data_IF_435218836783
#
_entry.id   IF_435218836783
#
_cell.length_a   1.000
_cell.length_b   1.000
_cell.length_c   1.000
_cell.angle_alpha   90.00
_cell.angle_beta   90.00
_cell.angle_gamma   90.00
#
_symmetry.space_group_name_H-M   'P 1'
#
loop_
_entity.id
_entity.type
_entity.pdbx_description
1 polymer ?
#
# COMPACT_ATOMS: atom_id res chain seq x y z
N UNK A 1 13.69 -14.34 -4.22
CA UNK A 1 12.35 -15.14 -4.02
C UNK A 1 12.35 -14.79 -2.25
N UNK A 2 11.64 -13.90 -1.90
CA UNK A 2 11.57 -13.56 -0.69
C UNK A 2 10.61 -14.48 0.38
N UNK A 3 11.52 -15.30 0.80
CA UNK A 3 11.43 -16.25 2.30
C UNK A 3 11.50 -14.89 3.64
N UNK A 4 12.50 -14.34 3.03
CA UNK A 4 13.09 -13.25 4.56
C UNK A 4 11.64 -12.92 5.02
N UNK A 5 11.76 -12.79 6.41
CA UNK A 5 10.92 -12.16 6.82
C UNK A 5 9.41 -12.65 6.91
N UNK A 6 9.68 -14.10 6.83
CA UNK A 6 7.87 -14.86 6.30
C UNK A 6 8.12 -15.98 7.78
N UNK A 7 6.60 -16.04 8.22
CA UNK A 7 6.65 -17.07 9.28
C UNK A 7 6.41 -18.29 8.69
N UNK A 8 7.21 -19.66 9.13
CA UNK A 8 7.11 -21.45 8.22
C UNK A 8 5.56 -21.76 9.03
N UNK A 9 4.99 -22.23 8.25
CA UNK A 9 3.89 -23.15 8.75
C UNK A 9 4.16 -24.50 8.92
N UNK A 10 5.25 -24.91 8.68
CA UNK A 10 5.64 -26.46 9.25
C UNK A 10 7.20 -26.05 9.38
N UNK A 11 7.60 -27.63 10.10
CA UNK A 11 9.31 -27.67 10.26
C UNK A 11 9.90 -27.54 9.38
N UNK A 12 11.05 -27.23 8.86
CA UNK A 12 11.48 -26.96 7.44
C UNK A 12 12.80 -27.99 7.80
N UNK A 13 12.74 -28.69 7.13
CA UNK A 13 13.89 -29.94 7.61
C UNK A 13 14.87 -30.10 6.33
N UNK A 14 16.35 -30.80 6.72
CA UNK A 14 16.31 -30.83 5.68
C UNK A 14 16.48 -32.19 4.34
N UNK A 15 17.32 -32.56 3.92
CA UNK A 15 17.61 -34.28 3.47
C UNK A 15 18.35 -34.64 4.19
N UNK A 16 18.64 -34.78 5.31
CA UNK A 16 19.41 -35.24 6.92
C UNK A 16 18.03 -35.21 7.70
N UNK A 17 17.08 -34.82 7.51
CA UNK A 17 15.91 -34.90 8.88
C UNK A 17 16.00 -33.80 9.87
N UNK A 18 17.02 -33.06 9.71
CA UNK A 18 17.45 -31.82 10.49
C UNK A 18 16.70 -31.15 10.60
N UNK A 19 16.06 -30.49 11.56
CA UNK A 19 15.40 -29.19 11.39
C UNK A 19 15.65 -27.91 11.32
N UNK A 20 15.87 -27.08 10.18
CA UNK A 20 16.55 -26.06 10.18
C UNK A 20 15.73 -24.63 10.92
N UNK A 21 14.33 -24.87 10.29
CA UNK A 21 13.34 -23.56 10.79
C UNK A 21 12.31 -24.41 11.41
N UNK A 22 12.42 -24.50 12.73
CA UNK A 22 11.22 -24.44 13.32
C UNK A 22 9.77 -23.36 13.04
N UNK A 23 8.51 -24.82 13.19
CA UNK A 23 7.55 -24.82 12.67
C UNK A 23 7.05 -22.93 13.70
N UNK A 24 6.38 -22.27 13.50
CA UNK A 24 5.39 -20.74 13.57
C UNK A 24 6.85 -20.16 13.88
N UNK A 25 8.67 -19.75 13.26
CA UNK A 25 9.41 -19.19 13.51
C UNK A 25 10.03 -18.46 12.26
N UNK A 26 9.46 -17.20 12.60
CA UNK A 26 10.46 -15.99 11.81
C UNK A 26 11.87 -16.49 10.63
N UNK A 27 11.32 -16.55 9.59
CA UNK A 27 12.65 -16.58 8.82
C UNK A 27 13.90 -16.00 8.74
N UNK A 28 14.96 -15.63 9.03
CA UNK A 28 15.61 -14.84 9.07
C UNK A 28 16.76 -14.43 7.81
N UNK A 29 17.44 -13.61 7.82
CA UNK A 29 18.16 -13.45 6.47
C UNK A 29 19.43 -14.55 6.76
N UNK A 30 19.81 -15.35 7.98
CA UNK A 30 20.75 -15.99 7.97
C UNK A 30 20.12 -17.70 7.43
N UNK A 31 19.21 -17.40 8.11
CA UNK A 31 18.27 -19.18 8.11
C UNK A 31 17.55 -19.40 6.40
N UNK A 32 17.58 -17.96 5.75
CA UNK A 32 17.20 -18.25 4.25
C UNK A 32 18.29 -18.70 3.32
N UNK A 33 19.28 -18.18 4.04
CA UNK A 33 20.47 -18.54 3.21
C UNK A 33 21.16 -19.89 3.90
N UNK A 34 20.83 -20.55 4.52
CA UNK A 34 21.28 -22.01 4.81
C UNK A 34 20.43 -22.59 4.15
N UNK A 35 19.05 -22.37 4.20
CA UNK A 35 17.95 -22.83 2.98
C UNK A 35 17.94 -23.06 2.31
N UNK A 36 18.64 -22.06 1.48
CA UNK A 36 19.08 -22.23 -0.16
C UNK A 36 19.76 -22.56 -0.31
N UNK A 37 21.18 -23.22 0.62
CA UNK A 37 22.55 -24.22 0.58
C UNK A 37 22.14 -25.84 0.41
N UNK A 38 21.02 -26.16 1.63
CA UNK A 38 20.73 -27.15 2.07
C UNK A 38 19.57 -27.72 1.46
N UNK A 39 18.75 -27.04 1.25
CA UNK A 39 17.36 -27.34 0.82
C UNK A 39 17.05 -27.81 -0.77
N UNK A 40 16.77 -29.20 -1.18
CA UNK A 40 16.74 -29.87 -2.33
C UNK A 40 15.46 -29.31 -3.21
N UNK A 41 14.23 -29.45 -2.15
CA UNK A 41 13.32 -28.32 -2.36
C UNK A 41 12.85 -27.04 -2.83
N UNK A 42 12.01 -26.64 -3.66
CA UNK A 42 11.98 -25.83 -4.75
C UNK A 42 10.92 -24.68 -3.63
N UNK A 43 9.94 -25.06 -3.08
CA UNK A 43 8.75 -24.80 -2.72
C UNK A 43 8.65 -25.20 -0.72
N UNK A 44 8.28 -24.04 -0.03
CA UNK A 44 8.06 -23.92 1.13
C UNK A 44 6.98 -23.26 1.46
N UNK A 45 6.27 -23.95 2.18
CA UNK A 45 5.17 -23.39 3.02
C UNK A 45 5.02 -22.49 3.87
N UNK A 46 4.58 -21.40 4.07
CA UNK A 46 4.78 -20.50 4.70
C UNK A 46 3.21 -19.33 5.47
N UNK A 47 3.74 -18.66 5.76
CA UNK A 47 1.90 -17.92 6.39
C UNK A 47 1.84 -16.81 6.17
N UNK A 48 0.33 -17.13 5.49
CA UNK A 48 -0.15 -15.96 4.05
C UNK A 48 0.23 -14.82 4.50
N UNK A 49 0.61 -13.77 3.81
CA UNK A 49 1.13 -12.66 3.46
C UNK A 49 0.67 -11.73 2.63
N UNK A 50 0.38 -10.13 2.88
CA UNK A 50 -0.18 -9.33 2.08
C UNK A 50 1.91 -9.06 1.12
N UNK A 51 1.24 -8.59 -0.36
CA UNK A 51 2.57 -8.44 -1.14
C UNK A 51 2.14 -6.84 -1.49
N UNK A 52 3.23 -5.54 -1.97
CA UNK A 52 2.77 -4.49 -2.17
C UNK A 52 3.06 -4.39 -3.78
N UNK A 53 2.69 -5.53 -4.64
CA UNK A 53 2.16 -5.56 -6.00
C UNK A 53 0.74 -4.99 -5.90
N UNK A 54 0.17 -4.15 -7.04
CA UNK A 54 -0.98 -3.53 -7.37
C UNK A 54 -1.74 -4.09 -8.42
N UNK A 55 -2.70 -4.55 -9.00
CA UNK A 55 -3.56 -4.90 -9.51
C UNK A 55 -4.88 -4.11 -9.84
N UNK A 56 -5.32 -3.85 -10.71
CA UNK A 56 -6.92 -2.97 -10.60
C UNK A 56 -7.96 -3.91 -11.89
N UNK A 57 -8.93 -3.78 -10.72
CA UNK A 57 -10.29 -4.79 -11.43
C UNK A 57 -11.19 -4.13 -11.86
N UNK A 58 -12.09 -4.79 -12.58
CA UNK A 58 -13.27 -4.29 -12.76
C UNK A 58 -14.06 -4.66 -12.31
N UNK A 59 -15.47 -4.40 -12.26
CA UNK A 59 -17.22 -4.77 -11.01
C UNK A 59 -16.93 -6.35 -11.51
N UNK A 60 -16.59 -6.68 -12.66
CA UNK A 60 -16.90 -7.92 -13.15
C UNK A 60 -15.96 -9.08 -12.57
N UNK A 61 -14.74 -8.82 -12.82
CA UNK A 61 -13.76 -9.96 -12.23
C UNK A 61 -13.74 -9.40 -10.82
N UNK A 62 -14.10 -8.43 -10.26
CA UNK A 62 -13.86 -8.69 -8.74
C UNK A 62 -14.85 -9.74 -8.14
N UNK A 63 -16.09 -9.92 -8.87
CA UNK A 63 -16.95 -10.95 -8.55
C UNK A 63 -16.30 -12.27 -7.87
N UNK A 64 -15.29 -12.62 -8.77
CA UNK A 64 -14.57 -14.11 -8.30
C UNK A 64 -13.69 -14.09 -7.13
N UNK A 65 -13.21 -12.55 -6.91
CA UNK A 65 -12.21 -12.75 -5.91
C UNK A 65 -13.08 -12.82 -4.96
N UNK A 66 -11.98 -12.94 -3.50
CA UNK A 66 -12.60 -12.71 -2.38
C UNK A 66 -10.98 -11.44 -1.52
N UNK A 67 -12.04 -10.55 -1.28
CA UNK A 67 -11.43 -9.67 -1.15
C UNK A 67 -11.50 -8.64 0.36
N UNK A 68 -10.09 -8.92 0.88
CA UNK A 68 -10.05 -8.58 2.70
C UNK A 68 -9.97 -7.16 2.20
N UNK A 69 -11.36 -6.48 3.77
CA UNK A 69 -11.06 -5.42 4.26
C UNK A 69 -9.40 -4.61 4.17
N UNK A 70 -8.89 -3.28 4.08
CA UNK A 70 -8.20 -2.79 4.53
C UNK A 70 -7.58 -2.07 5.59
N UNK A 71 -8.68 -2.70 6.53
CA UNK A 71 -8.06 -2.29 7.94
C UNK A 71 -7.76 -3.58 8.58
N UNK A 72 -7.13 -4.69 7.88
CA UNK A 72 -6.99 -6.01 8.37
C UNK A 72 -5.60 -5.73 9.28
N UNK A 73 -5.52 -6.75 10.25
CA UNK A 73 -4.41 -6.47 11.13
C UNK A 73 -3.36 -7.56 11.20
N UNK A 74 -2.22 -6.41 10.11
CA UNK A 74 -0.50 -7.52 10.11
C UNK A 74 0.44 -7.25 11.06
N UNK A 75 1.08 -7.77 10.76
CA UNK A 75 2.82 -7.51 11.72
C UNK A 75 3.35 -6.82 11.04
N UNK A 76 4.72 -6.11 11.41
CA UNK A 76 5.60 -5.43 10.46
C UNK A 76 5.94 -5.72 9.62
N UNK A 77 6.06 -6.79 8.77
CA UNK A 77 6.32 -7.86 7.97
C UNK A 77 5.40 -8.20 6.63
N UNK A 78 3.79 -7.89 7.60
CA UNK A 78 2.75 -7.76 6.15
C UNK A 78 2.33 -9.73 6.62
N UNK A 79 2.36 -10.19 7.64
CA UNK A 79 1.81 -11.29 7.75
C UNK A 79 0.08 -10.94 8.60
N UNK A 80 -0.47 -11.64 8.28
CA UNK A 80 -1.63 -11.80 8.69
C UNK A 80 -1.54 -12.28 10.33
N UNK A 81 -1.73 -11.94 11.04
CA UNK A 81 -2.10 -12.02 12.56
C UNK A 81 -3.30 -12.43 13.38
N UNK A 82 -4.82 -12.83 12.57
CA UNK A 82 -6.04 -13.62 12.23
C UNK A 82 -6.10 -14.74 11.54
N UNK A 83 -6.79 -15.90 11.89
CA UNK A 83 -7.03 -16.59 10.81
C UNK A 83 -8.26 -16.98 10.09
N UNK A 84 -9.12 -15.48 10.94
CA UNK A 84 -10.28 -15.46 10.30
C UNK A 84 -10.27 -13.90 9.80
N UNK A 85 -10.78 -13.04 8.68
CA UNK A 85 -10.78 -11.78 8.50
C UNK A 85 -11.82 -11.16 7.56
N UNK A 86 -12.44 -10.09 8.00
CA UNK A 86 -13.41 -9.59 7.04
C UNK A 86 -13.20 -9.23 5.61
N UNK A 87 -14.17 -9.23 5.29
CA UNK A 87 -14.07 -9.79 3.64
C UNK A 87 -14.91 -9.42 2.92
N UNK A 88 -15.06 -8.98 1.55
CA UNK A 88 -16.32 -9.27 0.31
C UNK A 88 -16.08 -10.17 -0.49
N UNK A 89 -16.97 -10.85 -0.98
CA UNK A 89 -17.45 -11.65 -2.03
C UNK A 89 -18.73 -11.78 -2.95
N UNK A 90 -18.30 -11.58 -4.03
CA UNK A 90 -19.42 -10.89 -4.97
C UNK A 90 -20.50 -9.58 -4.46
N UNK A 91 -19.75 -8.97 -3.44
CA UNK A 91 -20.19 -7.12 -3.48
C UNK A 91 -20.91 -7.95 -1.63
N UNK A 92 -20.92 -9.11 -1.24
CA UNK A 92 -21.51 -9.35 -0.03
C UNK A 92 -20.21 -9.38 0.93
N UNK A 93 -20.42 -8.56 1.96
CA UNK A 93 -19.43 -8.57 3.65
C UNK A 93 -19.56 -10.20 4.14
N UNK A 94 -18.27 -10.45 3.79
CA UNK A 94 -18.18 -12.21 4.98
C UNK A 94 -17.15 -12.36 5.75
N UNK A 95 -16.94 -13.25 6.63
CA UNK A 95 -15.67 -13.74 7.11
C UNK A 95 -14.84 -14.73 6.55
N UNK A 96 -13.89 -14.37 6.00
CA UNK A 96 -13.20 -15.54 5.10
C UNK A 96 -11.99 -16.08 5.94
N UNK A 97 -11.53 -17.06 5.57
CA UNK A 97 -10.55 -17.68 6.24
C UNK A 97 -9.06 -16.49 5.55
N UNK A 98 -8.04 -16.49 6.03
CA UNK A 98 -7.00 -15.71 5.40
C UNK A 98 -6.60 -16.71 4.37
N UNK A 99 -6.85 -18.09 4.05
CA UNK A 99 -6.02 -18.97 2.85
C UNK A 99 -7.56 -18.89 1.85
N UNK A 100 -8.66 -18.18 2.12
CA UNK A 100 -9.37 -18.33 1.15
C UNK A 100 -9.31 -16.44 0.27
N UNK A 101 -8.78 -15.78 0.57
CA UNK A 101 -8.26 -14.44 0.26
C UNK A 101 -7.49 -14.33 -0.60
N UNK A 102 -7.46 -13.78 -1.80
CA UNK A 102 -6.64 -13.61 -3.14
C UNK A 102 -6.50 -12.30 -3.07
N UNK A 103 -6.96 -10.98 -2.85
CA UNK A 103 -6.21 -9.65 -2.62
C UNK A 103 -6.90 -9.02 -1.27
N UNK A 104 -6.19 -7.62 -1.20
CA UNK A 104 -6.81 -6.98 -0.50
C UNK A 104 -6.83 -5.61 -0.88
N UNK A 105 -8.19 -4.55 -0.05
CA UNK A 105 -8.17 -3.42 -0.42
C UNK A 105 -6.69 -2.48 -0.14
N UNK A 106 -6.88 -1.36 -0.58
CA UNK A 106 -4.82 -0.87 -0.33
C UNK A 106 -5.02 0.30 0.60
N UNK A 107 -6.16 0.70 0.55
CA UNK A 107 -7.37 1.68 2.10
C UNK A 107 -8.50 1.66 2.07
N UNK A 108 -9.07 2.09 3.42
CA UNK A 108 -10.14 2.28 3.72
C UNK A 108 -10.52 3.72 2.77
N UNK A 109 -9.65 4.82 2.49
CA UNK A 109 -10.04 5.99 1.63
C UNK A 109 -10.69 5.77 0.45
N UNK A 110 -10.40 4.66 -0.57
CA UNK A 110 -10.61 4.34 -1.74
C UNK A 110 -12.19 4.50 -2.02
N UNK A 111 -12.99 4.28 -1.05
CA UNK A 111 -14.22 4.29 -1.18
C UNK A 111 -15.04 6.08 -1.49
N UNK A 112 -13.59 6.99 -1.36
CA UNK A 112 -14.08 8.44 -1.29
C UNK A 112 -13.41 8.65 -2.54
N UNK A 113 -13.33 10.07 -3.21
CA UNK A 113 -12.95 10.76 -4.50
C UNK A 113 -11.58 11.77 -3.71
N UNK A 114 -11.11 11.59 -4.63
CA UNK A 114 -9.17 12.15 -4.15
C UNK A 114 -9.84 13.77 -3.28
N UNK A 115 -10.84 14.61 -4.47
CA UNK A 115 -11.40 15.94 -3.86
C UNK A 115 -11.89 15.54 -2.55
N UNK A 116 -13.00 14.73 -2.17
CA UNK A 116 -13.57 14.34 -0.81
C UNK A 116 -12.56 14.02 0.13
N UNK A 117 -11.29 13.57 -0.47
CA UNK A 117 -10.35 13.44 1.08
C UNK A 117 -9.25 14.30 1.31
N UNK A 118 -9.46 15.32 0.90
CA UNK A 118 -8.86 16.74 0.98
C UNK A 118 -9.71 17.96 2.05
N UNK A 119 -11.11 17.29 2.47
CA UNK A 119 -11.63 17.57 3.78
C UNK A 119 -11.07 17.55 4.35
N UNK A 120 -10.50 18.35 5.52
CA UNK A 120 -10.25 18.57 6.87
C UNK A 120 -11.43 17.87 7.86
N UNK A 121 -11.38 16.75 8.87
CA UNK A 121 -12.24 16.47 9.18
C UNK A 121 -13.81 15.98 8.64
N UNK A 122 -13.47 15.53 7.71
CA UNK A 122 -14.52 14.39 7.07
C UNK A 122 -15.69 14.19 7.61
N UNK A 123 -15.60 13.39 8.78
CA UNK A 123 -16.00 12.15 9.45
C UNK A 123 -16.81 12.82 10.36
N UNK A 124 -17.21 14.02 10.29
CA UNK A 124 -17.63 14.86 11.22
C UNK A 124 -18.61 15.99 10.76
N UNK A 125 -18.51 15.86 9.40
CA UNK A 125 -19.42 16.46 8.19
C UNK A 125 -21.01 15.34 7.82
N UNK A 126 -21.68 15.98 7.64
CA UNK A 126 -22.86 15.72 6.84
C UNK A 126 -22.75 15.91 5.68
N UNK A 127 -23.20 14.49 4.84
CA UNK A 127 -22.74 14.22 3.55
C UNK A 127 -22.70 15.05 2.64
N UNK A 128 -23.87 15.69 3.03
CA UNK A 128 -24.28 16.75 2.02
C UNK A 128 -23.60 18.15 2.23
N UNK A 129 -22.96 18.90 3.23
CA UNK A 129 -21.77 19.20 3.67
C UNK A 129 -20.44 19.19 2.72
N UNK A 130 -20.45 17.85 3.14
CA UNK A 130 -18.93 17.47 2.61
C UNK A 130 -18.83 17.17 0.82
N UNK A 131 -20.05 16.70 0.19
CA UNK A 131 -20.53 17.65 -0.96
C UNK A 131 -20.24 18.57 -1.92
N UNK A 132 -20.74 19.61 -1.04
CA UNK A 132 -20.77 21.28 -1.08
C UNK A 132 -19.44 21.46 -1.07
N UNK A 133 -18.25 21.01 -0.21
CA UNK A 133 -17.78 21.17 0.35
C UNK A 133 -16.54 20.66 -1.13
N UNK A 134 -16.63 19.96 -1.52
CA UNK A 134 -15.96 19.35 -2.79
C UNK A 134 -16.08 19.77 -4.26
N UNK A 135 -17.38 20.25 -4.11
CA UNK A 135 -17.92 21.21 -5.42
C UNK A 135 -16.57 22.61 -5.21
N UNK A 136 -16.91 23.54 -4.15
CA UNK A 136 -15.99 24.64 -3.66
C UNK A 136 -14.89 24.33 -4.24
N UNK A 137 -14.42 23.03 -3.52
CA UNK A 137 -12.89 23.43 -3.95
C UNK A 137 -12.42 23.30 -5.49
N UNK A 138 -13.57 23.08 -6.47
CA UNK A 138 -13.23 23.22 -7.97
C UNK A 138 -12.99 24.54 -8.11
N UNK A 139 -13.36 25.20 -7.21
CA UNK A 139 -13.82 26.78 -7.74
C UNK A 139 -12.70 27.89 -6.87
N UNK A 140 -11.36 27.39 -6.33
CA UNK A 140 -10.58 27.90 -5.64
C UNK A 140 -9.78 28.41 -6.82
N UNK A 141 -9.36 29.82 -6.39
CA UNK A 141 -8.50 30.60 -6.94
C UNK A 141 -7.33 30.98 -6.48
N UNK A 142 -6.46 30.52 -7.08
CA UNK A 142 -5.10 30.59 -6.97
C UNK A 142 -4.55 32.25 -5.97
N UNK A 143 -4.05 32.32 -4.56
CA UNK A 143 -4.01 33.35 -4.32
C UNK A 143 -2.78 34.19 -4.71
N UNK A 144 -2.66 35.91 -4.60
CA UNK A 144 -1.32 36.04 -4.77
C UNK A 144 0.24 35.66 -4.17
N UNK A 145 -0.49 35.30 -2.87
CA UNK A 145 0.94 34.99 -1.89
C UNK A 145 0.06 33.57 -1.01
N UNK A 146 0.60 32.85 -1.41
CA UNK A 146 0.42 30.93 -1.61
C UNK A 146 0.86 30.86 -0.21
N UNK A 147 0.09 30.29 1.02
CA UNK A 147 0.36 29.98 2.34
C UNK A 147 0.06 28.63 2.64
N UNK A 148 0.85 27.85 3.42
CA UNK A 148 0.84 26.73 3.74
C UNK A 148 -0.66 26.89 4.86
N UNK A 149 -1.47 25.66 4.21
CA UNK A 149 -3.02 25.46 5.19
C UNK A 149 -2.13 25.06 6.94
N UNK A 150 -3.23 25.86 7.49
CA UNK A 150 -3.21 25.13 8.85
C UNK A 150 -3.46 24.24 9.31
N UNK A 151 -4.35 23.53 8.63
CA UNK A 151 -4.93 21.85 8.93
C UNK A 151 -4.59 21.11 7.66
N UNK A 152 -3.99 20.16 7.56
CA UNK A 152 -4.02 19.10 6.84
C UNK A 152 -4.49 17.64 6.49
N UNK A 153 -4.85 17.31 5.57
CA UNK A 153 -5.28 15.51 5.79
C UNK A 153 -4.13 15.06 5.14
N UNK A 154 -3.19 15.38 5.10
CA UNK A 154 -2.01 14.55 4.33
C UNK A 154 -2.00 13.71 2.82
N UNK A 155 -3.41 13.73 2.46
CA UNK A 155 -4.14 13.95 1.04
C UNK A 155 -3.11 14.46 -0.12
N UNK A 156 -2.92 16.44 0.39
CA UNK A 156 -2.45 16.89 -0.54
C UNK A 156 -1.21 16.70 -1.24
N UNK A 157 -0.46 16.22 -0.12
CA UNK A 157 1.31 15.76 -0.64
C UNK A 157 1.11 14.57 -1.57
N UNK A 158 0.25 13.81 -1.02
CA UNK A 158 0.04 12.16 -2.26
C UNK A 158 -0.53 12.82 -3.36
N UNK A 159 -1.61 14.09 -3.37
CA UNK A 159 -2.31 14.68 -5.05
C UNK A 159 -1.20 15.45 -5.58
N UNK A 160 -0.47 16.31 -5.01
CA UNK A 160 0.38 16.90 -5.71
C UNK A 160 1.48 15.80 -6.32
N UNK A 161 2.28 14.74 -5.75
CA UNK A 161 3.19 14.12 -6.04
C UNK A 161 2.68 13.13 -7.42
N UNK A 162 1.52 12.93 -7.76
CA UNK A 162 0.82 12.44 -8.48
C UNK A 162 0.40 13.00 -9.76
N UNK A 163 0.13 14.10 -9.30
CA UNK A 163 -0.80 14.89 -10.74
C UNK A 163 0.64 15.47 -11.45
N UNK A 164 -0.19 15.30 -12.97
CA UNK A 164 0.71 15.55 -14.04
C UNK A 164 1.37 16.96 -14.24
N UNK A 165 0.35 18.07 -13.93
CA UNK A 165 0.42 19.45 -14.06
C UNK A 165 1.94 19.93 -12.87
N UNK A 166 2.33 19.21 -12.17
CA UNK A 166 4.08 19.52 -10.96
C UNK A 166 4.58 18.82 -12.02
N UNK A 167 6.04 19.54 -12.32
CA UNK A 167 7.05 19.22 -12.81
C UNK A 167 8.10 18.98 -11.79
N UNK A 168 8.34 17.90 -11.35
CA UNK A 168 9.23 17.33 -10.17
C UNK A 168 10.86 17.11 -10.51
N UNK A 169 11.63 17.25 -9.70
CA UNK A 169 13.23 17.04 -9.86
C UNK A 169 13.37 15.57 -9.35
N UNK A 170 13.32 14.20 -10.29
CA UNK A 170 14.48 13.19 -10.00
C UNK A 170 15.53 13.03 -9.34
N UNK A 171 16.05 13.88 -9.24
CA UNK A 171 17.38 13.81 -8.44
C UNK A 171 18.04 15.17 -7.51
N UNK A 172 19.10 14.86 -6.94
CA UNK A 172 19.86 16.14 -6.41
C UNK A 172 19.72 16.99 -7.72
N UNK A 173 20.05 18.58 -7.29
CA UNK A 173 20.35 19.47 -8.39
C UNK A 173 20.77 20.73 -8.01
N UNK A 174 21.12 21.76 -8.82
CA UNK A 174 21.21 22.67 -8.83
C UNK A 174 20.89 24.04 -10.03
N UNK A 175 20.63 25.14 -9.88
CA UNK A 175 20.05 26.16 -10.73
C UNK A 175 20.86 26.56 -11.30
N UNK A 176 20.98 26.22 -12.44
CA UNK A 176 22.20 27.24 -13.36
C UNK A 176 21.72 28.48 -13.92
N UNK A 177 20.54 28.60 -14.87
CA UNK A 177 19.75 29.68 -14.79
C UNK A 177 18.41 30.12 -14.86
N UNK A 178 17.85 30.99 -15.19
CA UNK A 178 16.53 31.36 -14.30
C UNK A 178 15.89 32.37 -15.63
N UNK A 179 15.12 32.32 -16.20
CA UNK A 179 14.30 33.24 -16.44
C UNK A 179 12.66 33.52 -16.39
N UNK A 180 11.59 34.45 -17.39
CA UNK A 180 10.59 34.38 -16.99
C UNK A 180 9.65 33.59 -17.38
N UNK A 181 10.11 32.16 -18.11
CA UNK A 181 9.72 31.08 -19.13
C UNK A 181 10.42 29.51 -18.58
N UNK A 182 11.76 30.07 -18.18
CA UNK A 182 12.54 28.74 -18.38
C UNK A 182 13.42 28.62 -17.04
N UNK A 183 13.27 27.45 -16.59
CA UNK A 183 14.72 27.51 -15.40
C UNK A 183 15.40 25.95 -16.11
N UNK A 184 16.86 26.29 -16.05
CA UNK A 184 17.89 25.48 -16.20
C UNK A 184 18.03 24.74 -15.21
N UNK A 185 18.35 23.52 -14.77
CA UNK A 185 18.90 22.62 -14.08
C UNK A 185 19.98 22.01 -14.25
N UNK A 186 20.99 21.75 -13.20
CA UNK A 186 22.00 20.70 -13.39
C UNK A 186 22.12 19.54 -12.34
N UNK A 187 21.44 18.02 -12.64
CA UNK A 187 21.47 16.89 -11.74
C UNK A 187 22.67 16.48 -11.56
N UNK A 188 23.10 16.03 -9.96
CA UNK A 188 23.94 15.69 -9.56
C UNK A 188 24.39 14.50 -10.05
N UNK A 189 23.44 13.59 -10.82
CA UNK A 189 23.79 12.26 -11.76
C UNK A 189 24.44 12.24 -12.68
N UNK A 190 24.89 13.22 -13.65
CA UNK A 190 26.13 13.15 -14.56
C UNK A 190 27.03 13.34 -14.50
#
# INVERSE_FOLDING_TARGET
VEIVNRISLEDIVNDKWEVIVPEKTLITVDMAKKLKAELSKKEIEVRWFATTEHEYFDAHQERVLVIAEANSKFDQYGNFTKTRIGSRHNSEPTLSYVWEVTHIDISPKQTMSIETSLLPFLEHDDATRAEMGTNMMRQAVPLIKAEAPVVWTWMERIVWEWTWYVVKATDDWEIIWVDAKHITVLYDSW
#
